data_IF_766392078515
#
_entry.id   IF_766392078515
#
_cell.length_a   1.000
_cell.length_b   1.000
_cell.length_c   1.000
_cell.angle_alpha   90.00
_cell.angle_beta   90.00
_cell.angle_gamma   90.00
#
_symmetry.space_group_name_H-M   'P 1'
#
loop_
_entity.id
_entity.type
_entity.pdbx_description
1 polymer ?
#
# COMPACT_ATOMS: atom_id res chain seq x y z
N UNK A 1 14.12 6.49 7.21
CA UNK A 1 12.69 7.57 6.83
C UNK A 1 12.13 7.38 5.52
N UNK A 2 10.94 7.27 5.77
CA UNK A 2 9.98 6.62 4.97
C UNK A 2 9.87 8.07 3.84
N UNK A 3 10.34 7.34 2.17
CA UNK A 3 10.41 8.40 1.59
C UNK A 3 8.94 9.20 1.37
N UNK A 4 9.21 10.40 0.51
CA UNK A 4 8.07 10.84 0.38
C UNK A 4 7.21 10.00 -1.23
N UNK A 5 6.38 9.66 -1.01
CA UNK A 5 4.88 8.60 -1.69
C UNK A 5 5.68 9.45 -3.10
N UNK A 6 5.41 8.76 -4.22
CA UNK A 6 5.73 8.86 -5.69
C UNK A 6 4.04 9.20 -5.51
N UNK A 7 4.28 10.05 -6.74
CA UNK A 7 2.60 10.37 -7.67
C UNK A 7 1.80 9.20 -8.63
N UNK A 8 2.85 8.71 -8.59
CA UNK A 8 2.60 6.91 -8.95
C UNK A 8 1.96 5.90 -8.17
N UNK A 9 2.14 5.91 -6.99
CA UNK A 9 2.06 5.35 -5.30
C UNK A 9 0.84 5.92 -4.96
N UNK A 10 0.88 7.24 -5.03
CA UNK A 10 -0.71 8.04 -4.98
C UNK A 10 -1.57 7.98 -5.04
N UNK A 11 -1.27 7.87 -6.80
CA UNK A 11 -2.82 7.16 -7.99
C UNK A 11 -2.84 5.92 -7.64
N UNK A 12 -1.68 4.76 -7.53
CA UNK A 12 -2.03 3.11 -7.20
C UNK A 12 -2.93 3.41 -5.88
N UNK A 13 -2.70 3.86 -5.22
CA UNK A 13 -3.53 4.13 -3.86
C UNK A 13 -4.80 4.72 -3.93
N UNK A 14 -4.96 5.40 -4.67
CA UNK A 14 -6.37 6.52 -4.89
C UNK A 14 -7.31 5.18 -5.91
N UNK A 15 -6.85 4.50 -7.01
CA UNK A 15 -7.52 3.21 -7.30
C UNK A 15 -7.87 2.30 -6.09
N UNK A 16 -7.00 2.16 -5.77
CA UNK A 16 -7.12 0.81 -4.18
C UNK A 16 -7.99 1.25 -3.11
N UNK A 17 -8.52 2.54 -2.72
CA UNK A 17 -9.27 3.11 -1.83
C UNK A 17 -10.42 3.39 -2.64
N UNK A 18 -10.77 3.06 -3.79
CA UNK A 18 -12.10 3.25 -4.88
C UNK A 18 -12.30 4.76 -4.68
N UNK A 19 -11.76 5.58 -4.55
CA UNK A 19 -12.23 6.80 -4.80
C UNK A 19 -12.78 7.19 -6.18
N UNK A 20 -13.70 7.74 -5.84
CA UNK A 20 -14.15 8.52 -7.27
C UNK A 20 -14.45 9.96 -7.50
N UNK A 21 -13.43 9.90 -8.55
CA UNK A 21 -13.92 11.78 -8.79
C UNK A 21 -11.76 11.76 -9.64
N UNK A 22 -12.30 13.56 -10.48
CA UNK A 22 -10.88 13.76 -11.10
C UNK A 22 -9.82 13.72 -9.77
N UNK A 23 -8.94 12.88 -9.85
CA UNK A 23 -7.98 12.78 -9.16
C UNK A 23 -6.90 14.23 -8.87
N UNK A 24 -6.71 14.78 -10.14
CA UNK A 24 -5.96 15.94 -9.86
C UNK A 24 -6.70 17.28 -9.15
N UNK A 25 -8.07 17.05 -9.59
CA UNK A 25 -8.84 18.53 -8.73
C UNK A 25 -8.52 18.13 -7.27
N UNK A 26 -8.61 16.29 -6.95
CA UNK A 26 -9.04 16.15 -5.49
C UNK A 26 -7.42 16.58 -4.69
N UNK A 27 -6.46 16.04 -5.37
CA UNK A 27 -5.38 16.48 -4.81
C UNK A 27 -4.92 17.78 -4.52
N UNK A 28 -5.54 18.56 -5.07
CA UNK A 28 -5.23 19.79 -4.42
C UNK A 28 -5.85 20.27 -3.18
N UNK A 29 -6.29 19.27 -2.61
CA UNK A 29 -7.28 19.13 -1.03
C UNK A 29 -6.46 19.04 -0.52
N UNK A 30 -5.54 19.87 0.24
CA UNK A 30 -4.43 19.57 1.10
C UNK A 30 -4.88 18.38 2.19
N UNK A 31 -6.29 18.18 2.87
CA UNK A 31 -7.15 16.87 3.29
C UNK A 31 -6.85 15.57 2.69
N UNK A 32 -7.40 15.66 1.38
CA UNK A 32 -7.23 14.37 0.60
C UNK A 32 -5.98 13.82 0.07
N UNK A 33 -4.78 14.89 0.04
CA UNK A 33 -3.26 14.13 -0.05
C UNK A 33 -3.40 13.72 1.11
N UNK A 34 -3.26 14.53 2.62
CA UNK A 34 -2.48 13.87 3.59
C UNK A 34 -3.41 12.60 3.57
N UNK A 35 -4.79 12.41 3.68
CA UNK A 35 -5.47 10.60 3.61
C UNK A 35 -4.44 9.52 2.84
N UNK A 36 -4.06 10.40 1.01
CA UNK A 36 -3.74 9.01 0.56
C UNK A 36 -2.43 9.01 0.88
N UNK A 37 -1.67 10.09 1.06
CA UNK A 37 -0.13 9.81 1.49
C UNK A 37 -0.08 8.60 3.37
N UNK A 38 -1.12 8.90 3.89
CA UNK A 38 -1.20 7.99 4.85
C UNK A 38 -1.80 6.85 4.44
N UNK A 39 -2.74 6.25 3.77
CA UNK A 39 -2.98 5.59 3.51
C UNK A 39 -2.07 4.00 2.45
N UNK A 40 -0.90 5.33 1.55
CA UNK A 40 0.08 4.48 0.88
C UNK A 40 1.27 4.41 2.51
N UNK A 41 1.27 4.97 2.69
CA UNK A 41 2.38 4.41 4.12
C UNK A 41 1.99 3.61 4.98
N UNK A 42 0.65 3.62 5.29
CA UNK A 42 -0.09 2.16 5.96
C UNK A 42 0.23 0.89 5.31
N UNK A 43 0.04 0.87 3.55
CA UNK A 43 0.15 -0.26 2.78
C UNK A 43 1.46 -0.61 3.06
N UNK A 44 2.76 0.43 2.24
CA UNK A 44 4.30 0.02 2.65
C UNK A 44 4.08 -0.63 3.88
N UNK A 45 4.00 -0.03 4.88
CA UNK A 45 4.11 -1.34 6.54
C UNK A 45 3.38 -1.94 6.59
N UNK A 46 2.45 -2.70 5.74
CA UNK A 46 1.64 -3.75 5.75
C UNK A 46 2.24 -4.73 4.74
N UNK A 47 3.03 -4.19 3.70
CA UNK A 47 3.86 -5.18 3.04
C UNK A 47 5.19 -5.63 3.69
N UNK A 48 5.99 -4.52 4.42
CA UNK A 48 6.80 -4.33 4.91
C UNK A 48 7.09 -5.52 6.15
N UNK A 49 5.79 -5.37 7.24
CA UNK A 49 5.31 -6.54 8.01
C UNK A 49 4.23 -7.79 7.75
N UNK A 50 4.72 -8.07 6.74
CA UNK A 50 4.08 -9.04 6.01
C UNK A 50 4.93 -10.06 6.21
N UNK A 51 4.50 -11.11 7.20
CA UNK A 51 5.64 -12.08 6.92
C UNK A 51 6.02 -12.90 5.34
N UNK A 52 7.11 -13.49 5.30
CA UNK A 52 6.74 -13.71 3.60
C UNK A 52 5.54 -15.58 3.61
N UNK A 53 5.16 -15.42 2.37
CA UNK A 53 3.64 -16.36 2.80
C UNK A 53 4.41 -17.67 2.95
N UNK A 54 5.58 -18.00 2.72
CA UNK A 54 6.79 -18.90 2.48
C UNK A 54 6.49 -19.94 4.23
N UNK A 55 6.31 -18.91 5.09
CA UNK A 55 6.06 -19.56 6.61
C UNK A 55 5.35 -20.78 6.60
N UNK A 56 3.89 -20.42 5.65
CA UNK A 56 2.94 -21.32 6.05
C UNK A 56 3.40 -22.79 4.90
N UNK A 57 4.39 -22.51 4.24
CA UNK A 57 5.11 -23.94 3.14
C UNK A 57 5.85 -24.36 4.22
N UNK A 58 6.43 -23.94 5.17
CA UNK A 58 7.94 -24.47 5.81
C UNK A 58 7.03 -25.51 6.59
N UNK A 59 5.39 -24.97 7.34
CA UNK A 59 5.34 -25.94 8.74
C UNK A 59 4.01 -26.70 7.74
N UNK A 60 3.90 -26.99 6.69
CA UNK A 60 3.69 -28.16 6.31
C UNK A 60 4.92 -29.24 5.75
N UNK A 61 4.70 -30.21 6.71
CA UNK A 61 6.19 -30.98 7.05
C UNK A 61 5.83 -32.16 5.57
N UNK A 62 6.00 -31.63 4.76
CA UNK A 62 5.73 -32.48 3.54
C UNK A 62 7.73 -32.71 2.29
N UNK A 63 8.54 -33.18 3.87
CA UNK A 63 9.63 -33.74 3.93
C UNK A 63 9.64 -35.11 3.48
N UNK A 64 9.15 -35.53 1.91
CA UNK A 64 9.06 -37.11 1.35
C UNK A 64 10.31 -37.39 1.43
N UNK A 65 11.32 -38.23 1.41
CA UNK A 65 12.32 -38.51 1.57
C UNK A 65 12.81 -38.66 -0.41
#
# INVERSE_FOLDING_TARGET
>A
MYSAPSELELRATWHRLHMVGDYDKCMRRPAVRRAIESATRAHARRIATRPPRDLKRLASGDTDF
#
